data_IF_270305402376
#
_entry.id   IF_270305402376
#
_cell.length_a   1.000
_cell.length_b   1.000
_cell.length_c   1.000
_cell.angle_alpha   90.00
_cell.angle_beta   90.00
_cell.angle_gamma   90.00
#
_symmetry.space_group_name_H-M   'P 1'
#
loop_
_entity.id
_entity.type
_entity.pdbx_description
1 polymer ?
#
# COMPACT_ATOMS: atom_id res chain seq x y z
N UNK A 1 -4.57 49.04 10.64
CA UNK A 1 -4.96 47.56 9.80
C UNK A 1 -3.93 47.32 9.11
N UNK A 2 -2.76 46.29 9.71
CA UNK A 2 -1.67 46.03 9.13
C UNK A 2 -2.15 45.28 8.00
N UNK A 3 -1.16 45.13 6.85
CA UNK A 3 -1.91 43.75 5.95
C UNK A 3 -0.75 42.40 6.09
N UNK A 4 -1.65 41.70 6.80
CA UNK A 4 -1.17 40.54 7.48
C UNK A 4 -0.26 39.82 6.16
N UNK A 5 0.53 39.72 6.31
CA UNK A 5 1.93 38.71 5.08
C UNK A 5 1.72 37.96 5.48
N UNK A 6 0.95 37.21 4.82
CA UNK A 6 0.93 35.53 4.63
C UNK A 6 1.96 35.06 3.55
N UNK A 7 3.54 35.49 3.97
CA UNK A 7 4.48 35.45 3.19
C UNK A 7 4.54 33.81 3.44
N UNK A 8 4.58 32.86 2.40
CA UNK A 8 5.85 31.20 2.77
C UNK A 8 7.29 31.75 2.65
N UNK A 9 7.94 31.62 4.13
CA UNK A 9 9.55 31.80 4.46
C UNK A 9 10.06 30.18 4.37
N UNK A 10 11.67 30.52 3.79
CA UNK A 10 12.17 29.45 4.01
C UNK A 10 12.12 28.60 4.71
N UNK A 11 11.69 28.86 6.02
CA UNK A 11 11.06 28.16 7.32
C UNK A 11 10.30 27.13 7.17
N UNK A 12 9.40 27.59 6.42
CA UNK A 12 7.97 26.83 5.94
C UNK A 12 8.54 25.92 4.82
N UNK A 13 9.16 26.15 4.01
CA UNK A 13 9.91 25.22 2.64
C UNK A 13 10.32 23.89 3.51
N UNK A 14 11.15 24.47 4.12
CA UNK A 14 12.15 23.31 4.93
C UNK A 14 11.53 22.44 5.90
N UNK A 15 10.36 23.20 6.61
CA UNK A 15 9.16 22.14 7.33
C UNK A 15 8.38 21.26 6.75
N UNK A 16 7.88 21.88 5.56
CA UNK A 16 7.02 20.84 4.90
C UNK A 16 7.91 20.28 3.95
N UNK A 17 9.04 19.91 3.50
CA UNK A 17 10.03 19.60 3.01
C UNK A 17 10.25 18.25 3.93
N UNK A 18 10.59 18.85 4.93
CA UNK A 18 10.64 17.49 6.11
C UNK A 18 9.56 16.69 6.40
N UNK A 19 8.39 17.40 6.23
CA UNK A 19 6.88 16.54 6.88
C UNK A 19 6.40 15.70 5.32
N UNK A 20 6.81 15.75 4.30
CA UNK A 20 6.30 15.58 3.03
C UNK A 20 7.71 14.15 2.84
N UNK A 21 8.85 14.17 3.19
CA UNK A 21 9.25 13.13 3.48
C UNK A 21 9.38 12.15 4.18
N UNK A 22 8.98 12.34 5.87
CA UNK A 22 8.70 11.95 6.65
C UNK A 22 7.68 11.02 6.35
N UNK A 23 6.30 11.62 5.79
CA UNK A 23 5.01 11.28 5.48
C UNK A 23 5.40 9.85 4.49
N UNK A 24 6.33 10.13 3.05
CA UNK A 24 6.50 9.61 1.36
C UNK A 24 7.27 8.33 2.63
N UNK A 25 8.26 8.64 3.70
CA UNK A 25 8.74 6.97 3.42
C UNK A 25 8.22 6.34 4.64
N UNK A 26 6.76 7.08 5.26
CA UNK A 26 6.30 5.85 5.96
C UNK A 26 5.00 5.55 5.36
N UNK A 27 4.70 5.54 4.50
CA UNK A 27 3.77 5.46 3.59
C UNK A 27 4.40 4.09 2.44
N UNK A 28 5.91 3.95 2.16
CA UNK A 28 7.08 2.96 1.52
C UNK A 28 5.78 3.25 0.08
N UNK A 29 5.72 4.16 -0.18
CA UNK A 29 4.30 4.28 -1.70
C UNK A 29 5.32 4.58 -2.90
N UNK A 30 6.30 4.99 -2.87
CA UNK A 30 7.23 5.54 -4.08
C UNK A 30 8.48 5.29 -3.56
N UNK A 31 9.66 5.11 -4.30
CA UNK A 31 11.30 5.29 -4.28
C UNK A 31 10.98 6.62 -4.27
N UNK A 32 12.39 6.82 -3.33
CA UNK A 32 12.58 8.26 -3.16
C UNK A 32 13.88 8.26 -3.37
N UNK A 33 14.63 9.44 -4.29
CA UNK A 33 15.84 9.77 -5.07
C UNK A 33 16.50 10.42 -4.10
N UNK A 34 15.75 10.77 -3.03
CA UNK A 34 16.73 12.08 -1.78
C UNK A 34 16.65 11.08 -0.42
N UNK A 35 17.85 10.72 -0.51
CA UNK A 35 18.61 10.50 0.44
C UNK A 35 19.09 10.89 1.45
N UNK A 36 18.78 11.69 1.65
CA UNK A 36 18.43 12.63 3.13
C UNK A 36 17.20 12.80 3.69
N UNK A 37 16.75 12.15 4.54
CA UNK A 37 15.40 12.36 5.17
C UNK A 37 15.70 13.58 5.83
N UNK A 38 15.02 14.53 6.10
CA UNK A 38 15.39 15.95 6.08
C UNK A 38 15.17 16.00 7.37
N UNK A 39 16.57 17.27 8.09
CA UNK A 39 16.29 17.22 9.48
C UNK A 39 15.09 18.16 10.37
N UNK A 40 14.20 17.67 10.95
CA UNK A 40 13.13 18.61 11.33
C UNK A 40 13.95 19.96 11.80
N UNK A 41 13.35 21.05 11.45
CA UNK A 41 13.85 22.33 11.60
C UNK A 41 12.95 22.65 13.18
N UNK A 42 14.07 23.82 14.12
CA UNK A 42 13.73 24.37 14.88
C UNK A 42 12.63 24.95 14.25
N UNK A 43 11.25 25.03 14.90
CA UNK A 43 10.14 25.80 14.74
C UNK A 43 8.94 26.26 15.41
N UNK A 44 8.36 26.89 16.08
CA UNK A 44 7.57 27.33 16.66
C UNK A 44 6.10 26.95 16.43
N UNK A 45 5.55 26.18 17.54
CA UNK A 45 4.25 26.15 17.36
C UNK A 45 2.90 26.39 16.52
N UNK A 46 3.25 27.93 16.01
CA UNK A 46 2.13 28.33 15.42
C UNK A 46 2.39 28.19 14.23
N UNK A 47 3.84 27.90 13.58
CA UNK A 47 4.28 28.08 12.41
C UNK A 47 4.07 26.67 12.11
N UNK A 48 4.14 25.51 13.09
CA UNK A 48 3.77 24.31 12.72
C UNK A 48 2.48 24.24 12.16
N UNK A 49 1.42 24.50 12.56
CA UNK A 49 0.28 24.46 13.02
C UNK A 49 -0.36 25.05 11.48
N UNK A 50 0.29 26.14 10.98
CA UNK A 50 0.23 26.82 9.78
C UNK A 50 0.56 25.57 8.50
N UNK A 51 1.74 25.25 8.63
CA UNK A 51 2.41 24.43 7.72
C UNK A 51 1.41 23.10 7.44
N UNK A 52 0.97 22.64 8.68
CA UNK A 52 0.51 21.20 8.85
C UNK A 52 -1.16 21.63 8.34
N UNK A 53 -1.66 22.60 8.18
CA UNK A 53 -2.72 22.77 7.27
C UNK A 53 -2.69 23.04 5.46
N UNK A 54 -1.14 23.70 5.57
CA UNK A 54 -1.08 23.77 4.04
C UNK A 54 -0.67 22.63 3.48
N UNK A 55 0.38 21.34 4.60
CA UNK A 55 0.27 19.96 3.94
C UNK A 55 -0.99 19.24 4.17
N UNK A 56 -2.08 19.64 4.47
CA UNK A 56 -2.92 18.78 4.59
C UNK A 56 -3.92 19.24 3.08
N UNK A 57 -3.93 20.86 3.04
CA UNK A 57 -4.28 20.69 1.24
C UNK A 57 -3.95 20.51 0.55
N UNK A 58 -2.47 19.89 0.53
CA UNK A 58 -1.20 19.63 -0.57
C UNK A 58 -2.02 18.17 -0.72
N UNK A 59 -1.69 16.98 0.51
CA UNK A 59 -2.15 15.72 0.65
C UNK A 59 -3.58 15.89 -0.48
N UNK A 60 -4.63 16.33 0.47
CA UNK A 60 -6.16 16.70 -0.56
C UNK A 60 -5.80 17.07 -2.39
N UNK A 61 -4.98 17.88 -2.62
CA UNK A 61 -5.31 17.68 -4.03
C UNK A 61 -4.48 16.90 -4.67
N UNK A 62 -3.25 16.09 -4.11
CA UNK A 62 -2.21 15.80 -4.71
C UNK A 62 -3.46 14.03 -4.65
N UNK A 63 -4.22 13.77 -3.95
CA UNK A 63 -5.09 12.87 -3.98
C UNK A 63 -6.14 12.73 -4.86
N UNK A 64 -6.40 13.93 -5.19
CA UNK A 64 -7.65 13.73 -6.35
C UNK A 64 -6.72 14.48 -7.50
N UNK A 65 -6.02 14.40 -7.21
CA UNK A 65 -4.81 14.44 -9.19
C UNK A 65 -4.83 12.99 -9.17
N UNK A 66 -4.75 11.93 -8.30
CA UNK A 66 -4.67 10.59 -8.66
C UNK A 66 -3.46 10.74 -8.31
N UNK A 67 -2.29 11.38 -7.04
CA UNK A 67 -1.22 10.96 -6.70
C UNK A 67 -1.32 11.16 -5.20
N UNK A 68 -1.87 9.42 -4.63
CA UNK A 68 -1.80 9.81 -3.17
C UNK A 68 -0.66 9.77 -2.45
N UNK A 69 0.21 10.68 -2.57
CA UNK A 69 1.72 10.26 -2.54
C UNK A 69 2.04 9.99 -0.72
N UNK A 70 0.87 10.35 0.04
CA UNK A 70 1.04 10.31 1.78
C UNK A 70 -0.32 9.63 1.97
N UNK A 71 -0.61 8.77 1.40
CA UNK A 71 -1.41 7.92 1.72
C UNK A 71 -0.79 6.51 2.08
N UNK A 72 -1.39 5.53 3.05
CA UNK A 72 -0.92 4.06 3.38
C UNK A 72 -1.38 3.20 2.45
N UNK A 73 -0.39 2.46 1.62
CA UNK A 73 -0.83 0.79 0.95
C UNK A 73 -2.55 0.01 1.99
N UNK A 74 -1.85 0.64 3.21
CA UNK A 74 -2.60 -0.32 4.29
C UNK A 74 -3.29 0.70 5.32
N UNK A 75 -4.51 1.07 4.79
CA UNK A 75 -5.28 1.84 5.87
C UNK A 75 -5.48 2.15 7.15
N UNK A 76 -5.03 0.59 7.59
CA UNK A 76 -5.50 -0.11 9.17
C UNK A 76 -4.42 -0.60 9.84
N UNK A 77 -3.02 -0.59 9.18
CA UNK A 77 -1.81 -1.37 9.86
C UNK A 77 -1.36 -0.32 11.30
N UNK A 78 -2.22 0.65 11.73
CA UNK A 78 -1.11 1.06 12.88
C UNK A 78 -2.83 1.87 13.54
N UNK A 79 -3.11 2.42 14.51
CA UNK A 79 -3.43 3.18 15.25
C UNK A 79 -2.94 3.92 16.29
N UNK A 80 -1.93 5.23 15.74
CA UNK A 80 -0.75 5.63 16.30
C UNK A 80 -1.63 6.91 16.02
N UNK A 81 -2.43 7.31 17.33
CA UNK A 81 -2.99 8.71 17.53
C UNK A 81 -2.73 9.80 16.78
N UNK A 82 -3.43 10.26 15.81
CA UNK A 82 -3.58 11.23 15.97
C UNK A 82 -4.65 11.88 15.86
N UNK A 83 -4.98 12.87 17.26
CA UNK A 83 -6.04 13.17 18.04
C UNK A 83 -6.61 14.45 17.27
N UNK A 84 -7.48 14.29 16.41
CA UNK A 84 -7.96 15.57 15.83
C UNK A 84 -9.48 15.31 15.86
N UNK A 85 -10.33 15.36 16.69
CA UNK A 85 -11.93 15.49 17.07
C UNK A 85 -12.05 16.69 15.82
N UNK A 86 -13.11 16.29 14.95
CA UNK A 86 -14.01 16.97 14.01
C UNK A 86 -15.01 16.22 13.62
N UNK A 87 -16.36 16.08 14.20
CA UNK A 87 -17.27 15.71 13.87
C UNK A 87 -17.43 15.47 12.43
N UNK A 88 -18.11 14.02 11.77
CA UNK A 88 -18.82 13.61 10.87
C UNK A 88 -19.66 12.09 11.17
N UNK A 89 -20.76 12.49 11.70
CA UNK A 89 -21.95 11.67 11.81
C UNK A 89 -22.72 11.74 10.59
N UNK A 90 -22.62 10.16 10.01
CA UNK A 90 -23.67 9.27 9.29
C UNK A 90 -22.88 9.74 7.71
N UNK A 91 -22.08 8.14 7.41
CA UNK A 91 -22.72 6.78 6.87
C UNK A 91 -21.38 5.61 7.12
N UNK A 92 -22.83 4.65 7.74
CA UNK A 92 -22.76 3.14 7.88
C UNK A 92 -22.85 2.31 6.63
N UNK A 93 -21.83 3.56 5.77
CA UNK A 93 -21.64 2.09 4.11
C UNK A 93 -20.46 1.70 4.45
N UNK A 94 -20.53 0.13 5.11
CA UNK A 94 -20.15 -0.79 4.71
C UNK A 94 -18.38 -0.76 4.40
N UNK A 95 -17.41 -0.30 5.21
CA UNK A 95 -16.44 -0.72 5.24
C UNK A 95 -16.02 -1.89 5.29
N UNK A 96 -15.09 -2.37 3.68
CA UNK A 96 -14.54 -3.44 3.54
C UNK A 96 -13.45 -3.88 4.61
N UNK A 97 -14.27 -5.10 5.39
CA UNK A 97 -13.63 -5.97 6.62
C UNK A 97 -12.21 -5.83 5.99
N UNK A 98 -11.13 -5.38 6.57
CA UNK A 98 -9.73 -5.45 6.52
C UNK A 98 -9.86 -7.15 6.65
N UNK A 99 -9.74 -7.82 5.78
CA UNK A 99 -9.78 -8.93 5.52
C UNK A 99 -8.41 -9.41 5.25
N UNK A 100 -7.38 -9.91 5.87
CA UNK A 100 -6.33 -10.70 5.58
C UNK A 100 -6.50 -11.82 4.66
N UNK A 101 -5.90 -11.93 3.36
CA UNK A 101 -5.98 -12.89 2.85
C UNK A 101 -4.67 -14.06 2.66
N UNK A 102 -4.46 -15.22 2.62
CA UNK A 102 -3.49 -16.02 2.46
C UNK A 102 -3.01 -16.79 1.15
N UNK A 103 -2.56 -17.40 1.22
CA UNK A 103 -1.54 -18.09 -0.13
C UNK A 103 -0.77 -18.83 0.84
N UNK A 104 -1.10 -20.09 0.82
CA UNK A 104 -0.16 -21.04 1.51
C UNK A 104 -0.06 -22.56 0.23
N UNK A 105 1.08 -22.20 -0.02
CA UNK A 105 1.53 -23.71 -0.66
C UNK A 105 2.92 -24.62 -0.27
N UNK A 106 3.48 -25.04 -0.65
CA UNK A 106 4.76 -25.81 -0.23
C UNK A 106 5.67 -25.07 -0.47
N UNK A 107 6.02 -24.61 0.03
CA UNK A 107 7.70 -23.23 0.11
C UNK A 107 7.04 -21.79 -0.20
N UNK A 108 5.75 -21.56 -0.01
CA UNK A 108 4.55 -20.60 -0.14
C UNK A 108 4.39 -19.99 1.46
N UNK A 109 4.22 -19.15 1.63
CA UNK A 109 3.15 -17.95 2.36
C UNK A 109 3.16 -16.74 2.48
N UNK A 110 2.29 -16.72 1.92
CA UNK A 110 1.67 -15.13 1.36
C UNK A 110 0.75 -14.93 2.07
N UNK A 111 1.05 -13.13 2.49
CA UNK A 111 -0.05 -12.83 2.96
C UNK A 111 -0.31 -11.79 2.56
N UNK A 112 -1.36 -11.33 2.34
CA UNK A 112 -1.75 -9.82 1.36
C UNK A 112 -3.32 -9.47 2.34
N UNK A 113 -3.47 -7.99 1.84
CA UNK A 113 -4.91 -7.47 1.91
C UNK A 113 -5.40 -6.87 0.82
N UNK A 114 -6.89 -7.11 -0.11
CA UNK A 114 -7.07 -6.93 -1.02
C UNK A 114 -7.42 -4.88 -0.12
N UNK A 115 -7.12 -4.27 -1.45
CA UNK A 115 -7.76 -2.93 -1.49
C UNK A 115 -8.62 -2.43 -2.51
N UNK A 116 -8.87 -1.39 -2.71
CA UNK A 116 -9.74 -0.79 -3.57
C UNK A 116 -8.68 -0.14 -4.58
N UNK A 117 -7.53 -0.48 -4.75
CA UNK A 117 -6.38 0.04 -5.37
C UNK A 117 -5.66 -1.48 -5.82
N UNK A 118 -6.23 -3.14 -5.48
CA UNK A 118 -5.69 -3.96 -6.00
C UNK A 118 -5.51 -4.78 -4.85
N UNK A 119 -4.04 -5.65 -4.87
CA UNK A 119 -3.78 -6.57 -3.63
C UNK A 119 -2.34 -5.80 -3.42
N UNK A 120 -2.33 -5.74 -1.67
CA UNK A 120 -1.57 -5.52 -1.58
C UNK A 120 -0.69 -6.92 -1.10
N UNK A 121 0.37 -6.91 -0.80
CA UNK A 121 1.27 -8.36 -0.61
C UNK A 121 2.27 -7.95 0.89
N UNK A 122 2.04 -7.96 1.77
CA UNK A 122 2.69 -7.40 2.66
C UNK A 122 4.19 -7.70 3.53
N UNK A 123 4.64 -7.05 4.24
CA UNK A 123 6.45 -7.62 3.89
C UNK A 123 6.31 -9.23 4.55
N UNK A 124 7.09 -9.71 4.66
CA UNK A 124 7.22 -11.05 5.74
C UNK A 124 6.77 -11.95 4.80
N UNK A 125 6.01 -11.67 3.83
CA UNK A 125 5.52 -12.78 2.65
C UNK A 125 6.82 -13.92 2.16
N UNK A 126 6.90 -15.01 1.87
CA UNK A 126 7.74 -15.68 1.23
C UNK A 126 7.07 -16.52 0.20
N UNK A 127 7.83 -16.80 -0.52
CA UNK A 127 7.61 -17.75 -1.92
C UNK A 127 8.59 -18.33 -2.20
N UNK A 128 8.54 -19.36 -3.62
CA UNK A 128 9.73 -20.26 -3.95
C UNK A 128 10.23 -19.19 -5.34
N UNK A 129 11.82 -20.12 -5.12
CA UNK A 129 12.67 -19.31 -6.24
C UNK A 129 12.59 -19.67 -7.25
N UNK A 130 12.37 -21.36 -7.55
CA UNK A 130 12.27 -21.88 -8.57
C UNK A 130 11.17 -20.78 -9.27
N UNK A 131 10.97 -21.45 -10.73
CA UNK A 131 9.79 -21.11 -11.86
C UNK A 131 9.71 -21.99 -12.76
N UNK A 132 8.66 -22.25 -13.16
CA UNK A 132 7.90 -23.20 -13.60
C UNK A 132 8.10 -22.52 -15.34
N UNK A 133 7.82 -23.42 -16.16
CA UNK A 133 7.64 -22.82 -17.77
C UNK A 133 6.34 -21.95 -17.99
N UNK A 134 5.22 -22.32 -17.16
CA UNK A 134 4.89 -21.71 -17.09
C UNK A 134 4.64 -19.78 -16.47
N UNK A 135 5.53 -19.42 -16.20
CA UNK A 135 5.86 -18.08 -15.45
C UNK A 135 6.26 -17.15 -16.40
N UNK A 136 5.25 -16.25 -16.42
CA UNK A 136 5.04 -15.10 -17.52
C UNK A 136 5.34 -13.63 -16.64
N UNK A 137 5.87 -13.95 -15.35
CA UNK A 137 6.23 -12.75 -14.70
C UNK A 137 8.38 -12.77 -14.18
N UNK A 138 8.60 -12.95 -15.11
CA UNK A 138 10.14 -12.90 -15.03
C UNK A 138 10.50 -11.85 -14.70
N UNK A 139 10.59 -10.91 -15.79
CA UNK A 139 11.43 -9.67 -16.07
C UNK A 139 10.22 -8.43 -14.97
N UNK A 140 9.05 -8.67 -14.16
CA UNK A 140 8.51 -7.99 -13.29
C UNK A 140 9.59 -8.34 -11.91
N UNK A 141 9.66 -9.96 -11.75
CA UNK A 141 10.37 -10.43 -10.36
C UNK A 141 11.75 -9.56 -10.25
N UNK A 142 12.07 -10.19 -11.68
CA UNK A 142 13.83 -9.48 -11.43
C UNK A 142 13.78 -7.49 -10.88
N UNK A 143 13.00 -6.76 -11.97
CA UNK A 143 13.01 -5.66 -11.04
C UNK A 143 12.34 -5.35 -10.05
N UNK A 144 11.51 -6.02 -9.29
CA UNK A 144 11.53 -6.31 -7.86
C UNK A 144 12.92 -6.48 -6.75
N UNK A 145 14.14 -7.45 -7.52
CA UNK A 145 14.83 -7.91 -6.70
C UNK A 145 15.86 -6.71 -6.68
N UNK A 146 15.94 -6.06 -8.36
CA UNK A 146 16.95 -4.96 -8.21
C UNK A 146 16.24 -3.97 -7.27
N UNK A 147 15.32 -3.17 -7.35
CA UNK A 147 14.68 -2.63 -6.45
C UNK A 147 14.59 -2.62 -4.80
N UNK A 148 15.33 -4.27 -4.78
CA UNK A 148 15.38 -4.39 -2.96
C UNK A 148 13.88 -4.70 -2.53
N UNK A 149 13.08 -4.76 -3.85
CA UNK A 149 11.52 -5.23 -3.13
C UNK A 149 11.37 -6.66 -2.58
N UNK A 150 12.19 -7.27 -2.83
CA UNK A 150 12.12 -8.85 -2.98
C UNK A 150 13.65 -9.20 -2.74
N UNK A 151 13.88 -9.92 -1.66
CA UNK A 151 15.76 -10.73 -1.20
C UNK A 151 15.33 -12.41 -1.80
N UNK A 152 16.64 -12.56 -2.19
CA UNK A 152 16.63 -14.09 -2.54
C UNK A 152 17.57 -14.35 -1.77
N UNK A 153 16.61 -15.84 -0.53
CA UNK A 153 17.46 -16.09 0.41
C UNK A 153 17.71 -18.14 -0.06
N UNK A 154 18.69 -18.70 -0.54
CA UNK A 154 18.19 -19.43 -1.08
C UNK A 154 16.95 -20.37 -2.09
N UNK A 155 16.39 -21.14 -1.51
CA UNK A 155 14.74 -21.66 -2.89
C UNK A 155 14.18 -21.26 -2.77
N UNK A 156 13.81 -19.60 -1.91
CA UNK A 156 13.12 -18.85 -1.22
C UNK A 156 13.08 -17.33 -1.86
N UNK A 157 12.00 -16.48 -2.14
CA UNK A 157 11.83 -15.12 -2.38
C UNK A 157 11.19 -14.87 -0.77
N UNK A 158 11.66 -13.36 -0.40
CA UNK A 158 11.31 -12.60 0.81
C UNK A 158 10.69 -11.37 0.68
N UNK A 159 9.43 -10.89 0.15
CA UNK A 159 8.87 -9.49 0.52
C UNK A 159 9.40 -8.88 1.51
N UNK A 160 10.13 -7.63 1.08
CA UNK A 160 11.04 -6.81 2.15
C UNK A 160 10.13 -5.69 2.80
N UNK A 161 8.88 -5.57 1.82
CA UNK A 161 8.19 -4.26 2.16
C UNK A 161 6.72 -4.61 1.74
N UNK A 162 5.69 -4.25 1.98
CA UNK A 162 4.27 -4.19 1.49
C UNK A 162 4.52 -3.87 -0.11
N UNK A 163 3.70 -4.32 -1.25
CA UNK A 163 3.89 -4.42 -2.53
C UNK A 163 2.50 -4.63 -2.89
N UNK A 164 2.39 -3.01 -3.67
CA UNK A 164 0.62 -2.84 -4.17
C UNK A 164 0.77 -3.77 -5.78
N UNK A 165 -0.18 -5.20 -5.34
CA UNK A 165 -0.01 -5.57 -7.33
C UNK A 165 -2.01 -5.10 -7.82
N UNK A 166 -1.93 -4.28 -8.58
CA UNK A 166 -3.21 -3.85 -9.35
C UNK A 166 -4.29 -5.59 -9.72
N UNK A 167 -3.49 -6.72 -9.28
CA UNK A 167 -5.43 -7.70 -9.34
C UNK A 167 -4.00 -8.66 -8.98
N UNK A 168 -4.94 -9.63 -8.26
CA UNK A 168 -4.32 -10.89 -7.13
C UNK A 168 -3.96 -11.47 -8.08
N UNK A 169 -4.13 -12.16 -9.01
CA UNK A 169 -2.94 -13.52 -9.77
C UNK A 169 -1.77 -12.91 -9.97
N UNK A 170 -0.91 -11.66 -10.47
CA UNK A 170 0.28 -10.67 -10.27
C UNK A 170 1.10 -11.57 -9.11
N UNK A 171 0.21 -11.38 -8.04
CA UNK A 171 0.70 -11.43 -6.37
C UNK A 171 1.03 -12.93 -6.13
N UNK A 172 0.13 -13.70 -6.66
CA UNK A 172 0.17 -15.23 -6.57
C UNK A 172 1.16 -16.09 -7.37
N UNK A 173 1.42 -15.25 -8.79
CA UNK A 173 2.21 -15.95 -9.72
C UNK A 173 3.73 -15.56 -9.34
N UNK A 174 3.96 -14.20 -8.54
CA UNK A 174 5.37 -14.04 -8.10
C UNK A 174 5.57 -14.82 -6.90
N UNK A 175 4.52 -14.97 -5.84
CA UNK A 175 4.65 -16.11 -4.93
C UNK A 175 5.30 -17.39 -5.23
N UNK A 176 4.33 -17.97 -6.30
CA UNK A 176 4.48 -19.45 -6.20
C UNK A 176 5.11 -20.20 -7.98
N UNK A 177 5.60 -19.19 -8.06
CA UNK A 177 6.97 -19.11 -9.66
C UNK A 177 5.87 -19.65 -10.61
N UNK A 178 4.38 -19.91 -10.65
CA UNK A 178 3.86 -20.44 -12.02
C UNK A 178 2.91 -19.01 -12.55
N UNK A 179 2.31 -19.32 -13.38
CA UNK A 179 1.08 -18.87 -13.58
C UNK A 179 -0.08 -19.33 -12.97
N UNK A 180 -0.97 -18.36 -12.14
CA UNK A 180 -2.27 -19.11 -11.34
C UNK A 180 -3.45 -17.97 -11.30
N UNK A 181 -5.14 -18.90 -11.15
CA UNK A 181 -5.96 -17.81 -10.98
C UNK A 181 -5.63 -17.27 -9.26
N UNK A 182 -4.88 -15.66 -8.88
CA UNK A 182 -5.31 -15.16 -8.02
C UNK A 182 -6.58 -15.04 -6.99
N UNK A 183 -7.66 -15.34 -7.82
CA UNK A 183 -8.87 -14.83 -7.34
C UNK A 183 -9.22 -16.41 -6.31
N UNK A 184 -8.71 -17.33 -6.60
CA UNK A 184 -8.88 -18.82 -6.46
C UNK A 184 -8.28 -19.24 -5.28
N UNK A 185 -6.46 -18.54 -5.55
CA UNK A 185 -5.36 -18.64 -4.57
C UNK A 185 -5.61 -18.13 -3.38
N UNK A 186 -5.73 -17.12 -3.14
CA UNK A 186 -6.34 -15.97 -1.86
C UNK A 186 -7.23 -16.52 -1.17
N UNK A 187 -7.12 -16.67 -0.05
CA UNK A 187 -7.99 -17.53 1.14
C UNK A 187 -8.56 -16.71 2.67
N UNK A 188 -9.38 -15.88 2.84
CA UNK A 188 -9.31 -15.62 4.37
C UNK A 188 -9.27 -16.53 5.08
N UNK A 189 -9.02 -16.10 6.72
CA UNK A 189 -9.20 -17.31 7.71
C UNK A 189 -10.22 -18.19 7.75
N UNK A 190 -11.09 -17.85 6.96
CA UNK A 190 -12.29 -19.07 7.44
C UNK A 190 -12.27 -20.07 6.06
N UNK A 191 -11.00 -19.72 5.33
CA UNK A 191 -10.56 -20.52 4.47
C UNK A 191 -11.48 -20.57 2.61
N UNK A 192 -12.34 -18.65 2.97
CA UNK A 192 -13.29 -18.62 1.43
C UNK A 192 -12.20 -17.87 0.97
N UNK A 193 -12.07 -18.14 -0.43
CA UNK A 193 -11.25 -17.43 -1.74
C UNK A 193 -12.14 -15.84 -1.81
N UNK A 194 -10.96 -15.69 -2.28
CA UNK A 194 -10.93 -13.64 -2.74
C UNK A 194 -12.07 -13.72 -3.70
N UNK A 195 -12.53 -14.26 -4.60
CA UNK A 195 -14.02 -14.42 -5.36
C UNK A 195 -14.99 -14.66 -4.99
N UNK A 196 -14.97 -15.60 -3.66
CA UNK A 196 -16.15 -15.37 -2.72
C UNK A 196 -16.18 -14.42 -1.86
N UNK A 197 -15.34 -14.05 -1.27
CA UNK A 197 -15.47 -13.04 -0.45
C UNK A 197 -16.02 -11.53 -1.20
N UNK A 198 -15.49 -11.29 -2.14
CA UNK A 198 -15.28 -10.17 -3.17
C UNK A 198 -17.27 -10.54 -4.21
N UNK A 199 -17.58 -11.26 -3.71
CA UNK A 199 -18.88 -11.48 -4.44
C UNK A 199 -18.94 -11.52 -5.97
N UNK A 200 -18.28 -12.09 -7.02
CA UNK A 200 -17.74 -12.17 -8.16
C UNK A 200 -17.97 -13.31 -8.69
N UNK A 201 -18.73 -13.90 -7.87
CA UNK A 201 -19.67 -15.13 -8.26
C UNK A 201 -19.76 -14.88 -9.69
N UNK A 202 -19.44 -15.03 -10.87
CA UNK A 202 -20.07 -15.31 -12.10
C UNK A 202 -21.42 -16.39 -12.13
N UNK A 203 -23.05 -15.83 -11.96
CA UNK A 203 -24.02 -16.30 -11.88
C UNK A 203 -24.07 -17.54 -12.54
N UNK A 204 -23.94 -18.83 -11.72
CA UNK A 204 -24.23 -19.95 -12.42
C UNK A 204 -24.72 -19.99 -13.81
N UNK A 205 -24.20 -20.51 -14.68
CA UNK A 205 -24.83 -20.79 -15.89
C UNK A 205 -25.91 -21.80 -15.93
N UNK A 206 -26.79 -21.53 -15.37
CA UNK A 206 -27.97 -22.38 -15.24
C UNK A 206 -29.17 -22.34 -16.34
N UNK A 207 -27.94 -23.30 -17.77
CA UNK A 207 -28.61 -23.47 -18.83
C UNK A 207 -28.41 -25.46 -18.80
N UNK A 208 -28.85 -26.06 -18.09
CA UNK A 208 -29.05 -26.80 -18.91
C UNK A 208 -30.39 -28.04 -18.00
N UNK A 209 -31.37 -28.52 -18.31
CA UNK A 209 -32.22 -29.47 -18.88
C UNK A 209 -33.71 -28.82 -19.42
#
# INVERSE_FOLDING_TARGET
>A
MEPCRQSLTVTHAHYLEWLALSHATQTQRFEMDNGTGGTRPHTFPALEAECREIFETIDILLTTLGYPIFEPLIRNRNPVAVTQTTESVLDSQKQPISTEFYCHASGVDGRAQYTQEGLVVLAGSYGRAEVSSSFNYAQKRQAMLEQGLLCLEGDRIYFTRDVLFKAPSPAATALLGHSVNGWTKWKDSTGRTLEEAMDRSTPGNDYEA
#
